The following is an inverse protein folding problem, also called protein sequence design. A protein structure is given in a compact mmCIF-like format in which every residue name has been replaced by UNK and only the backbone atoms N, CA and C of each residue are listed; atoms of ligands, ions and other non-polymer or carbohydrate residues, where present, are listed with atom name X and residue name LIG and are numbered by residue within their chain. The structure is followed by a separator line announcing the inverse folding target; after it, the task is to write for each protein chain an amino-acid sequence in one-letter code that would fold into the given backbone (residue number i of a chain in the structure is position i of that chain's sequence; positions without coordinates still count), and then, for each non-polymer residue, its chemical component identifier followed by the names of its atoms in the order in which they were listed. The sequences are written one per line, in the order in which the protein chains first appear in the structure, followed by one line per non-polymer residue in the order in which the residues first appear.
data_IF_409684660135
#
_entry.id   IF_409684660135
#
_cell.length_a   1.000
_cell.length_b   1.000
_cell.length_c   1.000
_cell.angle_alpha   90.00
_cell.angle_beta   90.00
_cell.angle_gamma   90.00
#
_symmetry.space_group_name_H-M   'P 1'
#
loop_
_entity.id
_entity.type
_entity.pdbx_description
1 polymer ?
#
# COMPACT_ATOMS: atom_id res chain seq x y z
N UNK A 1 -27.13 -13.54 24.85
CA UNK A 1 -26.79 -12.92 23.69
C UNK A 1 -27.92 -13.12 23.02
N UNK A 2 -28.17 -12.31 21.91
CA UNK A 2 -29.02 -12.83 20.49
C UNK A 2 -28.23 -13.66 19.83
N UNK A 3 -29.14 -14.69 19.58
CA UNK A 3 -28.95 -15.44 18.32
C UNK A 3 -28.97 -15.24 17.50
N UNK A 4 -27.56 -15.21 16.42
CA UNK A 4 -28.08 -14.86 15.07
C UNK A 4 -27.10 -16.00 13.63
N UNK A 5 -27.95 -16.17 12.88
CA UNK A 5 -27.35 -17.28 11.79
C UNK A 5 -26.11 -16.29 10.84
N UNK A 6 -25.49 -17.33 11.55
CA UNK A 6 -24.19 -16.95 10.81
C UNK A 6 -23.91 -16.84 9.20
N UNK A 7 -22.86 -17.41 8.60
CA UNK A 7 -22.55 -17.75 7.24
C UNK A 7 -20.99 -17.63 6.48
N UNK A 8 -19.90 -18.64 7.02
CA UNK A 8 -18.32 -18.38 6.71
C UNK A 8 -18.51 -18.55 5.50
N UNK A 9 -17.86 -17.59 4.60
CA UNK A 9 -17.41 -17.70 3.41
C UNK A 9 -16.28 -18.37 2.72
N UNK A 10 -16.58 -18.85 1.98
CA UNK A 10 -14.99 -19.36 1.10
C UNK A 10 -14.27 -18.71 0.78
N UNK A 11 -13.12 -18.85 1.56
CA UNK A 11 -11.67 -18.04 0.87
C UNK A 11 -11.53 -17.69 -0.66
N UNK A 12 -11.36 -17.23 -0.81
CA UNK A 12 -10.69 -16.86 -2.54
C UNK A 12 -9.24 -17.29 -2.69
N UNK A 13 -9.52 -17.93 -3.95
CA UNK A 13 -8.30 -18.49 -4.60
C UNK A 13 -7.25 -17.70 -4.48
N UNK A 14 -5.48 -17.57 -4.50
CA UNK A 14 -4.83 -16.47 -4.72
C UNK A 14 -4.08 -17.15 -5.42
N UNK A 15 -3.72 -16.30 -6.48
CA UNK A 15 -2.84 -17.25 -7.45
C UNK A 15 -1.09 -16.42 -7.36
N UNK A 16 -0.45 -16.89 -7.78
CA UNK A 16 1.06 -16.68 -7.59
C UNK A 16 1.77 -16.63 -8.91
N UNK A 17 2.94 -16.13 -9.29
CA UNK A 17 3.41 -16.15 -10.21
C UNK A 17 4.80 -17.32 -11.17
N UNK A 18 5.58 -16.70 -11.79
CA UNK A 18 6.97 -17.66 -11.68
C UNK A 18 6.36 -18.68 -13.08
N UNK A 19 7.08 -19.97 -12.82
CA UNK A 19 6.96 -20.89 -14.14
C UNK A 19 5.56 -21.60 -13.34
N UNK A 20 5.26 -21.96 -12.09
CA UNK A 20 4.67 -22.86 -11.40
C UNK A 20 3.44 -22.04 -11.75
N UNK A 21 3.15 -20.83 -11.03
CA UNK A 21 1.92 -20.38 -10.76
C UNK A 21 1.31 -20.55 -10.32
N UNK A 22 1.72 -20.86 -8.75
CA UNK A 22 1.34 -21.64 -7.93
C UNK A 22 -0.03 -21.05 -7.26
N UNK A 23 -1.50 -21.56 -6.77
CA UNK A 23 -2.50 -21.39 -6.41
C UNK A 23 -2.75 -21.41 -5.31
N UNK A 24 -3.26 -21.01 -4.07
CA UNK A 24 -3.00 -21.36 -2.86
C UNK A 24 -4.54 -20.96 -2.51
N UNK A 25 -5.05 -21.39 -1.56
CA UNK A 25 -6.62 -21.29 -0.46
C UNK A 25 -6.27 -20.33 0.74
N UNK A 26 -6.81 -20.22 1.14
CA UNK A 26 -6.47 -19.55 2.55
C UNK A 26 -7.25 -20.28 3.20
N UNK A 27 -6.41 -20.62 4.95
CA UNK A 27 -6.60 -21.74 5.70
C UNK A 27 -7.22 -20.64 6.67
N UNK A 28 -8.35 -20.44 6.95
CA UNK A 28 -8.26 -19.83 8.97
C UNK A 28 -8.09 -18.31 7.98
N UNK A 29 -8.21 -17.97 7.30
CA UNK A 29 -7.37 -16.35 6.81
C UNK A 29 -6.17 -16.14 6.59
N UNK A 30 -5.11 -17.20 6.52
CA UNK A 30 -3.87 -17.28 6.56
C UNK A 30 -3.07 -18.48 5.37
N UNK A 31 -2.02 -17.65 4.50
CA UNK A 31 -1.30 -18.69 3.92
C UNK A 31 0.08 -18.25 4.09
N UNK A 32 0.78 -18.66 3.23
CA UNK A 32 2.38 -18.21 3.43
C UNK A 32 3.17 -18.00 1.79
N UNK A 33 4.06 -17.24 1.62
CA UNK A 33 4.55 -17.88 0.32
C UNK A 33 5.86 -18.88 0.26
N UNK A 34 6.33 -20.07 0.98
CA UNK A 34 6.94 -20.43 0.87
C UNK A 34 6.60 -21.51 -0.12
N UNK A 35 8.18 -21.94 -1.02
CA UNK A 35 7.95 -22.21 -2.77
C UNK A 35 6.74 -21.41 -4.00
N UNK A 36 6.43 -20.20 -3.42
CA UNK A 36 5.99 -19.33 -4.62
C UNK A 36 6.56 -17.46 -4.54
N UNK A 37 6.44 -17.72 -6.00
CA UNK A 37 7.16 -16.45 -6.94
C UNK A 37 6.35 -15.29 -6.88
N UNK A 38 6.11 -14.13 -6.89
CA UNK A 38 5.44 -13.08 -7.17
C UNK A 38 4.60 -13.09 -8.44
N UNK A 39 3.49 -13.05 -8.78
CA UNK A 39 2.86 -13.21 -9.76
C UNK A 39 3.65 -12.18 -11.04
N UNK A 40 4.43 -10.89 -10.58
CA UNK A 40 4.83 -9.88 -11.23
C UNK A 40 6.22 -9.67 -10.20
N UNK A 41 6.78 -9.97 -10.09
CA UNK A 41 8.38 -9.61 -9.50
C UNK A 41 9.67 -8.75 -10.07
N UNK A 42 9.86 -7.59 -9.33
CA UNK A 42 10.50 -6.54 -10.03
C UNK A 42 12.01 -7.17 -9.60
N UNK A 43 12.60 -7.26 -11.22
CA UNK A 43 14.07 -7.33 -11.00
C UNK A 43 14.59 -6.28 -10.63
N UNK A 44 15.70 -5.92 -8.85
CA UNK A 44 16.56 -4.63 -8.52
C UNK A 44 17.68 -4.94 -9.28
N UNK A 45 18.62 -3.85 -10.28
CA UNK A 45 19.74 -3.92 -10.74
C UNK A 45 20.55 -2.99 -10.01
N UNK A 46 20.14 -1.35 -9.47
CA UNK A 46 21.00 -0.17 -9.67
C UNK A 46 19.92 -0.12 -7.88
N UNK A 47 20.61 -0.08 -6.94
CA UNK A 47 20.02 -0.22 -5.51
C UNK A 47 21.07 0.61 -4.87
N UNK A 48 21.02 0.81 -3.01
CA UNK A 48 22.15 1.72 -2.64
C UNK A 48 21.36 1.30 -0.78
N UNK A 49 22.34 1.16 0.22
CA UNK A 49 21.89 1.10 1.30
C UNK A 49 22.55 2.66 1.94
N UNK A 50 21.86 2.84 2.66
CA UNK A 50 22.24 4.64 3.66
C UNK A 50 21.69 3.95 5.26
N UNK A 51 23.19 3.94 5.68
CA UNK A 51 22.78 3.39 7.62
C UNK A 51 22.67 4.95 8.42
N UNK A 52 21.69 4.87 8.51
CA UNK A 52 21.64 5.99 9.82
C UNK A 52 21.85 5.58 11.10
N UNK A 53 22.14 4.00 11.38
CA UNK A 53 22.59 3.62 12.69
C UNK A 53 24.14 3.27 13.12
N UNK A 54 24.28 3.86 14.14
CA UNK A 54 25.46 4.29 14.60
C UNK A 54 26.64 2.85 13.90
N UNK A 55 27.89 2.84 13.57
CA UNK A 55 28.46 1.54 13.31
C UNK A 55 28.74 0.30 14.04
N UNK A 56 29.09 0.74 15.58
CA UNK A 56 28.72 -0.17 16.35
C UNK A 56 27.44 -0.35 16.71
N UNK A 57 26.21 -0.14 16.94
CA UNK A 57 25.30 -1.21 16.68
C UNK A 57 24.66 -1.78 15.48
N UNK A 58 25.38 -1.32 14.28
CA UNK A 58 25.03 -2.25 12.95
C UNK A 58 26.63 -1.95 12.30
N UNK A 59 26.81 -3.09 12.20
CA UNK A 59 28.88 -3.27 11.45
C UNK A 59 28.38 -3.33 10.09
N UNK A 60 29.76 -3.69 8.86
CA UNK A 60 29.35 -4.02 7.75
C UNK A 60 29.23 -5.18 7.64
N UNK A 61 29.71 -5.94 8.52
CA UNK A 61 29.53 -7.82 8.46
C UNK A 61 27.84 -7.69 8.83
N UNK A 62 27.30 -6.89 9.57
CA UNK A 62 25.93 -7.44 9.17
C UNK A 62 25.18 -6.85 8.13
N UNK A 63 25.47 -5.65 7.91
CA UNK A 63 25.23 -5.14 6.31
C UNK A 63 25.03 -5.67 5.16
N UNK A 64 26.62 -6.98 5.10
CA UNK A 64 27.04 -7.78 4.31
C UNK A 64 26.02 -8.99 4.44
N UNK A 65 25.89 -9.70 5.57
CA UNK A 65 25.04 -10.51 5.67
C UNK A 65 23.48 -10.43 6.04
N UNK A 66 22.72 -9.24 5.88
CA UNK A 66 21.68 -9.04 6.10
C UNK A 66 21.25 -8.58 3.96
N UNK A 67 22.28 -8.23 3.40
CA UNK A 67 22.25 -8.00 2.01
C UNK A 67 22.53 -9.43 1.28
N UNK A 68 22.83 -10.53 1.70
CA UNK A 68 23.02 -11.94 0.79
C UNK A 68 21.95 -12.55 1.95
N UNK A 69 21.27 -12.46 2.93
CA UNK A 69 20.24 -13.06 3.26
C UNK A 69 18.71 -12.48 2.11
N UNK A 70 18.91 -10.89 2.19
CA UNK A 70 18.10 -10.72 1.18
C UNK A 70 17.60 -10.90 0.15
N UNK A 71 19.02 -10.38 -0.61
CA UNK A 71 18.72 -11.63 -2.03
C UNK A 71 18.83 -12.67 -2.12
N UNK A 72 18.66 -13.73 -1.28
CA UNK A 72 18.67 -15.19 -1.68
C UNK A 72 16.97 -15.07 -1.52
N UNK A 73 16.31 -14.74 -0.22
CA UNK A 73 14.54 -14.81 0.07
C UNK A 73 14.18 -13.75 -1.15
N UNK A 74 14.95 -12.77 -2.17
CA UNK A 74 14.15 -11.72 -3.16
C UNK A 74 14.64 -12.88 -4.37
N UNK A 75 14.95 -13.18 -4.33
CA UNK A 75 15.22 -14.40 -5.75
C UNK A 75 14.56 -15.73 -5.31
N UNK A 76 14.12 -16.11 -4.76
CA UNK A 76 13.19 -17.37 -4.02
C UNK A 76 11.79 -16.60 -4.41
N UNK A 77 11.76 -14.91 -3.71
CA UNK A 77 10.22 -14.87 -4.48
C UNK A 77 9.74 -14.56 -5.17
N UNK A 78 11.34 -14.85 -6.79
CA UNK A 78 11.09 -14.15 -7.54
C UNK A 78 11.02 -12.30 -8.04
N UNK A 79 11.41 -11.73 -7.04
CA UNK A 79 12.27 -10.29 -7.16
C UNK A 79 14.13 -10.01 -6.98
N UNK A 80 14.35 -10.13 -8.22
CA UNK A 80 16.04 -11.32 -8.13
C UNK A 80 16.11 -9.28 -7.66
N UNK A 81 17.24 -9.37 -6.67
CA UNK A 81 17.99 -8.25 -6.52
C UNK A 81 19.36 -8.44 -6.97
N UNK A 82 19.88 -7.88 -7.76
CA UNK A 82 21.18 -8.24 -8.89
C UNK A 82 22.56 -7.84 -8.34
N UNK A 83 23.45 -8.41 -7.87
CA UNK A 83 24.67 -7.56 -7.61
C UNK A 83 24.55 -6.82 -6.31
N UNK A 84 25.56 -6.04 -5.95
CA UNK A 84 25.83 -5.56 -4.52
C UNK A 84 25.08 -4.01 -4.99
N UNK A 85 24.82 -4.10 -3.75
CA UNK A 85 24.80 -2.00 -3.71
C UNK A 85 25.26 -1.16 -4.05
N UNK A 86 25.10 -0.16 -5.15
CA UNK A 86 26.15 0.67 -5.79
C UNK A 86 25.98 1.87 -5.05
N UNK A 87 25.80 1.83 -3.76
CA UNK A 87 26.15 2.37 -2.44
C UNK A 87 26.10 1.86 -1.33
N UNK A 88 27.03 2.00 -0.52
CA UNK A 88 26.40 1.25 1.14
C UNK A 88 27.40 2.81 1.90
N UNK A 89 26.87 3.32 2.59
CA UNK A 89 27.22 4.28 2.98
C UNK A 89 26.95 4.31 5.10
N UNK A 90 27.20 4.70 5.95
CA UNK A 90 27.26 5.22 7.30
C UNK A 90 26.76 6.58 6.67
N UNK A 91 25.60 7.73 7.98
CA UNK A 91 25.05 9.07 7.75
C UNK A 91 24.70 8.75 9.08
N UNK A 92 24.90 10.41 9.82
CA UNK A 92 24.65 10.43 11.40
C UNK A 92 24.20 12.08 11.30
N UNK A 93 22.43 12.00 12.00
CA UNK A 93 21.68 13.27 12.10
C UNK A 93 20.72 13.16 10.54
N UNK A 94 19.84 14.43 10.95
CA UNK A 94 18.60 14.34 9.63
C UNK A 94 18.95 15.33 8.68
N UNK A 95 19.96 16.69 8.63
CA UNK A 95 20.69 16.86 7.60
C UNK A 95 21.07 16.41 6.61
N UNK A 96 21.45 14.74 6.64
CA UNK A 96 22.78 14.06 5.95
C UNK A 96 21.19 13.29 4.94
N UNK A 97 20.14 13.70 5.14
CA UNK A 97 19.07 13.02 4.48
C UNK A 97 18.97 13.30 2.80
N UNK A 98 18.68 14.53 2.97
CA UNK A 98 18.47 15.34 1.63
C UNK A 98 19.60 15.25 1.03
N UNK A 99 20.78 15.82 1.05
CA UNK A 99 22.01 15.82 0.44
C UNK A 99 22.68 14.30 0.13
N UNK A 100 22.34 13.44 0.36
CA UNK A 100 22.73 11.73 0.36
C UNK A 100 21.56 11.47 -0.72
N UNK A 101 20.17 11.65 -0.34
CA UNK A 101 19.55 11.28 -1.85
C UNK A 101 19.75 12.13 -3.02
N UNK A 102 19.99 13.43 -2.90
CA UNK A 102 20.01 14.26 -4.21
C UNK A 102 21.29 13.65 -5.14
N UNK A 103 22.58 13.79 -4.10
CA UNK A 103 23.64 12.80 -4.55
C UNK A 103 23.49 11.46 -5.30
N UNK A 104 22.55 10.50 -4.53
CA UNK A 104 22.36 9.16 -4.99
C UNK A 104 21.61 9.09 -6.76
N UNK A 105 20.66 10.28 -6.50
CA UNK A 105 19.42 10.42 -7.27
C UNK A 105 20.93 10.96 -9.11
N UNK A 106 21.61 11.87 -8.94
CA UNK A 106 22.31 12.58 -9.68
C UNK A 106 23.16 11.53 -10.18
N UNK A 107 24.26 10.93 -9.48
CA UNK A 107 24.90 10.13 -9.50
C UNK A 107 25.11 8.58 -9.93
N UNK A 108 23.56 7.99 -9.93
CA UNK A 108 23.26 6.57 -10.19
C UNK A 108 22.39 7.04 -10.95
N UNK A 109 22.32 6.95 -12.23
CA UNK A 109 21.25 6.63 -13.21
C UNK A 109 20.48 5.24 -13.07
N UNK A 110 19.17 5.70 -13.03
CA UNK A 110 18.28 4.30 -12.91
C UNK A 110 18.17 4.05 -11.79
N UNK A 111 18.64 4.56 -10.56
CA UNK A 111 18.11 3.90 -9.15
C UNK A 111 17.02 4.23 -8.75
N UNK A 112 16.65 2.52 -8.49
CA UNK A 112 15.39 1.62 -8.23
C UNK A 112 14.92 2.07 -6.79
N UNK A 113 15.74 1.47 -5.93
CA UNK A 113 15.91 1.61 -4.24
C UNK A 113 16.45 1.89 -3.52
N UNK A 114 16.59 2.92 -2.29
CA UNK A 114 17.51 3.34 -0.94
C UNK A 114 16.69 2.73 -0.13
N UNK A 115 17.54 1.52 0.63
CA UNK A 115 17.30 0.78 2.16
C UNK A 115 17.94 1.71 2.88
N UNK A 116 17.18 2.05 4.00
CA UNK A 116 17.55 2.67 5.28
C UNK A 116 17.43 2.11 6.27
N UNK A 117 18.68 1.79 6.97
CA UNK A 117 18.94 1.09 8.23
C UNK A 117 19.11 2.17 9.23
N UNK A 118 17.62 2.57 10.07
CA UNK A 118 17.20 3.11 11.32
C UNK A 118 17.73 2.55 12.43
N UNK A 119 18.43 3.42 13.29
CA UNK A 119 18.43 2.94 14.90
C UNK A 119 17.63 2.20 15.64
N UNK A 120 16.07 2.69 15.05
CA UNK A 120 14.86 2.53 15.95
C UNK A 120 13.74 3.65 16.22
N UNK A 121 13.31 4.09 16.93
CA UNK A 121 12.57 5.31 16.90
C UNK A 121 13.14 6.78 16.83
N UNK A 122 13.25 7.24 15.60
CA UNK A 122 14.24 8.63 15.10
C UNK A 122 13.37 9.43 14.33
N UNK A 123 13.52 10.85 14.67
CA UNK A 123 13.31 11.64 13.15
C UNK A 123 13.33 11.38 11.97
N UNK A 124 14.86 11.00 11.86
CA UNK A 124 14.91 10.66 10.34
C UNK A 124 14.34 9.93 9.55
N UNK A 125 13.43 8.86 10.24
CA UNK A 125 12.54 8.03 9.93
C UNK A 125 11.31 9.51 8.76
N UNK A 126 10.93 10.48 9.68
CA UNK A 126 10.04 11.67 8.96
C UNK A 126 10.74 12.08 7.33
N UNK A 127 12.18 12.11 7.75
CA UNK A 127 13.01 12.92 7.24
C UNK A 127 13.01 12.13 5.79
N UNK A 128 14.04 10.95 5.79
CA UNK A 128 13.26 9.77 4.47
C UNK A 128 12.15 9.92 3.29
N UNK A 129 11.13 9.92 4.36
CA UNK A 129 9.67 9.92 4.37
C UNK A 129 9.61 11.33 3.09
N UNK A 130 9.87 12.42 3.80
CA UNK A 130 9.35 13.70 3.35
C UNK A 130 10.66 13.89 2.00
N UNK A 131 11.87 13.67 2.09
CA UNK A 131 12.85 13.80 1.20
C UNK A 131 12.82 12.67 0.07
N UNK A 132 12.55 11.51 0.13
CA UNK A 132 12.04 10.53 -0.91
C UNK A 132 10.95 10.62 -2.01
N UNK A 133 9.74 11.20 -0.58
CA UNK A 133 7.90 10.55 -1.17
C UNK A 133 7.43 12.10 -2.16
N UNK A 134 8.54 13.25 -1.53
CA UNK A 134 7.71 14.47 -1.60
C UNK A 134 8.78 15.23 -2.56
N UNK A 135 9.84 15.18 -1.83
CA UNK A 135 10.87 16.21 -2.82
C UNK A 135 11.93 15.94 -4.19
N UNK A 136 11.98 14.41 -4.03
CA UNK A 136 13.33 13.51 -4.72
C UNK A 136 12.57 13.00 -5.57
N UNK A 137 11.06 12.14 -5.23
CA UNK A 137 10.60 11.11 -6.26
C UNK A 137 11.20 9.71 -6.00
N UNK A 138 11.79 9.15 -5.02
CA UNK A 138 12.97 7.57 -5.08
C UNK A 138 11.97 6.66 -3.78
N UNK A 139 12.03 5.76 -4.49
CA UNK A 139 11.42 4.22 -3.24
C UNK A 139 12.30 4.24 -2.60
N UNK A 140 11.68 4.35 -0.85
CA UNK A 140 12.49 4.06 -0.03
C UNK A 140 12.04 2.99 0.94
N UNK A 141 12.67 1.68 1.20
CA UNK A 141 12.98 1.25 2.23
C UNK A 141 13.48 0.87 3.49
N UNK A 142 12.53 1.72 4.54
CA UNK A 142 13.11 1.36 6.14
C UNK A 142 13.36 0.30 6.72
N UNK A 143 14.28 0.00 7.17
CA UNK A 143 14.53 -1.50 8.35
C UNK A 143 15.37 -1.18 9.47
N UNK A 144 14.95 -1.64 10.44
CA UNK A 144 15.31 -1.17 11.66
C UNK A 144 16.69 -2.06 12.15
N UNK A 145 17.99 -1.87 12.52
CA UNK A 145 19.11 -2.18 13.12
C UNK A 145 18.98 -3.53 13.34
N UNK A 146 18.07 -3.34 14.06
CA UNK A 146 17.58 -5.14 14.95
C UNK A 146 17.21 -6.14 13.83
N UNK A 147 17.23 -5.55 12.93
CA UNK A 147 15.89 -6.74 11.70
C UNK A 147 17.08 -6.78 10.46
N UNK A 148 18.17 -6.45 10.70
CA UNK A 148 19.53 -6.38 10.26
C UNK A 148 20.44 -7.14 10.64
N UNK A 149 20.54 -6.71 11.85
CA UNK A 149 21.69 -7.55 12.61
C UNK A 149 21.21 -8.80 12.72
N UNK A 150 19.69 -9.03 12.75
CA UNK A 150 19.24 -10.64 13.43
C UNK A 150 17.96 -10.52 12.36
N UNK A 151 18.56 -10.91 11.21
CA UNK A 151 17.29 -11.28 10.13
C UNK A 151 16.24 -12.70 10.37
N UNK A 152 14.92 -12.90 10.02
CA UNK A 152 14.76 -14.37 10.35
C UNK A 152 14.21 -13.93 8.55
N UNK A 153 14.01 -15.34 7.93
CA UNK A 153 12.88 -15.49 6.39
C UNK A 153 12.14 -14.71 6.33
N UNK A 154 11.60 -15.18 7.54
CA UNK A 154 9.99 -14.36 7.47
C UNK A 154 9.85 -13.07 7.42
N UNK A 155 10.53 -12.21 8.09
CA UNK A 155 10.58 -10.61 8.40
C UNK A 155 11.20 -10.58 7.04
N UNK A 156 12.07 -11.11 6.51
CA UNK A 156 12.89 -10.72 4.85
C UNK A 156 11.72 -11.35 3.33
N UNK A 157 10.92 -12.05 3.95
CA UNK A 157 9.62 -11.99 3.32
C UNK A 157 9.02 -10.91 3.25
N UNK A 158 8.48 -10.79 4.25
CA UNK A 158 7.49 -9.57 4.01
C UNK A 158 8.12 -8.60 4.45
N UNK A 159 9.55 -7.92 4.01
CA UNK A 159 10.64 -6.80 3.24
C UNK A 159 10.08 -7.10 1.78
N UNK A 160 10.04 -7.88 1.20
CA UNK A 160 10.44 -8.40 -0.59
C UNK A 160 8.64 -8.18 -0.69
N UNK A 161 8.21 -8.58 0.00
CA UNK A 161 6.41 -8.05 -0.33
C UNK A 161 6.65 -6.69 -0.56
N UNK A 162 7.28 -5.57 0.54
CA UNK A 162 7.31 -3.96 0.67
C UNK A 162 7.64 -3.54 -1.12
N UNK A 163 8.68 -4.29 -0.98
CA UNK A 163 9.82 -3.58 -1.74
C UNK A 163 9.37 -4.06 -3.45
N UNK A 164 8.97 -5.25 -3.22
CA UNK A 164 8.12 -5.23 -4.52
C UNK A 164 7.25 -4.45 -5.69
N UNK A 165 5.81 -3.96 -4.18
CA UNK A 165 5.00 -2.91 -4.44
C UNK A 165 5.58 -1.77 -4.84
N UNK A 166 6.48 -1.53 -4.25
CA UNK A 166 6.97 0.17 -4.63
C UNK A 166 8.06 -0.10 -5.37
N UNK A 167 8.11 -1.16 -5.78
CA UNK A 167 8.88 -0.66 -7.38
C UNK A 167 7.69 -1.00 -8.51
N UNK A 168 6.23 -0.83 -8.37
CA UNK A 168 5.36 -1.61 -9.13
C UNK A 168 4.84 -2.95 -9.77
N UNK A 169 5.85 -3.83 -8.68
CA UNK A 169 5.32 -5.44 -8.74
C UNK A 169 4.06 -5.47 -8.23
N UNK A 170 3.37 -6.90 -8.76
CA UNK A 170 2.05 -7.03 -8.24
C UNK A 170 2.49 -8.63 -7.37
N UNK A 171 2.54 -8.71 -6.51
CA UNK A 171 2.75 -9.61 -5.32
C UNK A 171 2.12 -11.33 -5.30
N UNK A 172 0.50 -11.10 -5.86
CA UNK A 172 -0.01 -11.96 -6.27
C UNK A 172 -1.70 -11.22 -6.30
N UNK A 173 -2.25 -12.28 -7.32
CA UNK A 173 -3.91 -11.88 -7.98
C UNK A 173 -4.90 -12.74 -7.25
N UNK A 174 -6.08 -12.50 -7.30
CA UNK A 174 -7.18 -13.24 -6.87
C UNK A 174 -7.66 -14.41 -8.41
N UNK A 175 -7.46 -15.33 -8.42
CA UNK A 175 -7.81 -16.28 -9.46
C UNK A 175 -8.96 -15.93 -10.20
N UNK A 176 -8.44 -15.68 -11.76
CA UNK A 176 -9.32 -14.78 -12.51
C UNK A 176 -11.04 -15.34 -12.13
N UNK A 177 -10.88 -16.61 -12.30
CA UNK A 177 -12.16 -17.46 -12.49
C UNK A 177 -13.14 -17.41 -11.19
N UNK A 178 -12.73 -17.00 -9.95
CA UNK A 178 -13.44 -16.99 -8.74
C UNK A 178 -13.86 -15.58 -8.72
N UNK A 179 -13.45 -14.17 -9.61
CA UNK A 179 -14.10 -13.02 -9.30
C UNK A 179 -15.35 -13.09 -9.82
N UNK A 180 -16.19 -11.93 -9.07
CA UNK A 180 -17.63 -12.03 -9.21
C UNK A 180 -18.17 -11.46 -10.59
N UNK A 181 -18.52 -12.42 -11.48
CA UNK A 181 -18.51 -11.85 -12.98
C UNK A 181 -19.51 -10.57 -13.34
N UNK A 182 -20.22 -10.30 -12.89
CA UNK A 182 -20.95 -9.36 -12.31
C UNK A 182 -20.53 -7.77 -12.05
N UNK A 183 -19.53 -7.76 -12.08
CA UNK A 183 -18.27 -6.96 -11.58
C UNK A 183 -17.51 -6.65 -12.35
N UNK A 184 -16.65 -7.84 -12.65
CA UNK A 184 -15.63 -7.99 -13.18
C UNK A 184 -15.81 -7.96 -14.62
N UNK A 185 -16.91 -7.83 -15.30
CA UNK A 185 -17.04 -7.96 -16.88
C UNK A 185 -16.56 -6.80 -17.68
N UNK A 186 -16.93 -5.92 -16.96
CA UNK A 186 -16.73 -4.63 -17.39
C UNK A 186 -15.55 -3.46 -16.65
N UNK A 187 -14.86 -2.95 -17.27
CA UNK A 187 -13.72 -1.67 -16.50
C UNK A 187 -14.44 -1.83 -15.48
N UNK A 188 -13.77 -1.65 -14.17
CA UNK A 188 -14.25 -1.47 -12.65
C UNK A 188 -12.95 -0.55 -12.36
N UNK A 189 -13.33 0.58 -11.49
CA UNK A 189 -12.00 1.22 -10.55
C UNK A 189 -12.76 0.98 -8.90
N UNK A 190 -11.93 -0.04 -7.98
CA UNK A 190 -12.33 0.23 -6.49
C UNK A 190 -11.60 1.19 -5.84
N UNK A 191 -12.48 2.19 -4.81
CA UNK A 191 -11.64 3.07 -4.38
C UNK A 191 -12.06 3.20 -3.06
N UNK A 192 -10.94 3.31 -2.15
CA UNK A 192 -10.74 3.39 -0.61
C UNK A 192 -11.06 5.08 -0.35
N UNK A 193 -11.34 5.53 0.64
CA UNK A 193 -11.35 7.08 1.26
C UNK A 193 -11.66 6.66 2.35
N UNK A 194 -10.82 7.57 3.33
CA UNK A 194 -10.40 7.72 4.65
C UNK A 194 -9.67 9.50 4.89
N UNK A 195 -10.58 9.63 6.18
CA UNK A 195 -10.34 10.70 6.62
C UNK A 195 -9.50 10.68 8.20
N UNK A 196 -8.57 11.08 8.04
CA UNK A 196 -7.54 11.07 9.53
C UNK A 196 -7.88 12.06 10.32
N UNK A 197 -8.20 12.43 11.92
CA UNK A 197 -8.52 13.21 12.61
C UNK A 197 -7.32 13.86 13.29
N UNK A 198 -7.22 14.85 14.35
CA UNK A 198 -6.37 15.12 15.06
C UNK A 198 -6.47 14.30 16.52
N UNK A 199 -5.20 14.14 17.15
CA UNK A 199 -5.61 13.73 18.87
C UNK A 199 -6.40 14.43 19.31
N UNK A 200 -7.33 13.44 20.24
CA UNK A 200 -8.31 14.51 21.13
C UNK A 200 -7.61 15.81 21.72
N UNK A 201 -8.32 16.91 22.54
CA UNK A 201 -7.50 17.97 22.66
C UNK A 201 -6.65 19.04 21.66
N UNK A 202 -6.63 18.66 20.37
CA UNK A 202 -6.03 19.25 19.31
C UNK A 202 -7.12 20.36 19.05
N UNK A 203 -6.61 21.76 18.34
CA UNK A 203 -7.86 22.70 17.96
C UNK A 203 -7.41 23.12 16.75
N UNK A 204 -6.29 23.10 16.10
CA UNK A 204 -5.90 23.37 15.35
C UNK A 204 -4.65 22.73 14.17
N UNK A 205 -4.54 21.57 14.63
CA UNK A 205 -3.76 20.70 13.49
C UNK A 205 -5.37 20.60 12.20
N UNK A 206 -4.91 20.27 11.44
CA UNK A 206 -6.39 20.09 9.89
C UNK A 206 -5.89 18.67 10.16
N UNK A 207 -7.29 17.93 9.27
CA UNK A 207 -7.72 16.24 9.28
C UNK A 207 -7.15 16.10 7.91
N UNK A 208 -6.85 15.12 7.89
CA UNK A 208 -6.30 14.30 6.30
C UNK A 208 -7.31 13.43 5.36
N UNK A 209 -7.56 13.96 4.93
CA UNK A 209 -8.11 12.85 3.50
C UNK A 209 -7.06 12.25 2.53
N UNK A 210 -7.90 10.96 2.78
CA UNK A 210 -6.92 10.17 1.67
C UNK A 210 -8.05 9.38 0.90
N UNK A 211 -7.45 9.49 -0.59
CA UNK A 211 -8.59 8.48 -1.21
C UNK A 211 -7.61 7.63 -2.46
N UNK A 212 -7.72 6.59 -2.46
CA UNK A 212 -6.68 5.30 -3.39
C UNK A 212 -7.37 4.88 -4.48
N UNK A 213 -7.16 4.62 -5.67
CA UNK A 213 -7.97 3.85 -6.47
C UNK A 213 -7.06 3.01 -6.61
N UNK A 214 -7.49 1.69 -7.51
CA UNK A 214 -6.90 0.29 -8.50
C UNK A 214 -6.85 0.93 -9.29
N UNK A 215 -5.52 0.48 -10.27
CA UNK A 215 -4.81 1.03 -11.40
C UNK A 215 -4.36 -0.67 -12.36
N UNK A 216 -5.12 -1.79 -12.27
CA UNK A 216 -5.14 -2.89 -13.04
C UNK A 216 -6.68 -3.20 -13.01
N UNK A 217 -6.74 -4.55 -13.22
CA UNK A 217 -7.96 -5.18 -13.50
C UNK A 217 -7.81 -6.56 -12.10
N UNK A 218 -6.73 -6.39 -11.99
CA UNK A 218 -6.53 -7.43 -11.13
C UNK A 218 -7.04 -6.98 -9.35
N UNK A 219 -7.82 -6.20 -9.29
CA UNK A 219 -7.13 -4.66 -8.58
C UNK A 219 -5.79 -4.48 -7.26
N UNK A 220 -4.76 -5.19 -7.96
CA UNK A 220 -3.71 -5.46 -7.01
C UNK A 220 -2.65 -4.04 -6.76
N UNK A 221 -2.63 -3.11 -7.58
CA UNK A 221 -1.42 -1.89 -7.98
C UNK A 221 -2.76 -0.50 -7.42
N UNK A 222 -2.34 0.04 -6.89
CA UNK A 222 -3.26 1.61 -6.42
C UNK A 222 -2.81 2.84 -6.37
N UNK A 223 -2.77 3.81 -6.70
CA UNK A 223 -2.53 5.44 -7.12
C UNK A 223 -3.05 5.60 -5.91
N UNK A 224 -2.54 7.06 -4.77
CA UNK A 224 -2.92 7.83 -3.96
C UNK A 224 -3.20 9.77 -4.05
N UNK A 225 -4.15 9.76 -3.44
CA UNK A 225 -4.29 11.29 -3.71
C UNK A 225 -4.74 11.58 -2.01
N UNK A 226 -3.83 12.23 -1.93
CA UNK A 226 -3.88 13.06 -0.05
C UNK A 226 -4.44 14.56 -0.41
N UNK A 227 -5.38 15.11 0.58
CA UNK A 227 -5.44 16.21 0.67
C UNK A 227 -5.04 16.98 2.56
N UNK A 228 -5.46 17.95 2.67
CA UNK A 228 -5.49 18.81 3.82
C UNK A 228 -6.73 19.51 4.15
N UNK A 229 -7.53 19.41 5.31
CA UNK A 229 -8.97 19.84 5.39
C UNK A 229 -9.02 20.33 6.58
N UNK A 230 -10.41 21.12 6.83
CA UNK A 230 -10.52 21.81 8.24
C UNK A 230 -10.38 20.72 9.09
N UNK A 231 -10.27 21.56 10.29
CA UNK A 231 -9.75 20.55 11.38
C UNK A 231 -11.35 19.92 11.72
N UNK A 232 -11.12 18.63 12.06
CA UNK A 232 -12.56 17.72 12.45
C UNK A 232 -13.33 17.85 11.26
N UNK A 233 -13.03 17.97 10.20
CA UNK A 233 -14.10 17.87 9.25
C UNK A 233 -14.22 16.55 8.36
N UNK A 234 -15.58 15.86 8.57
CA UNK A 234 -15.53 14.37 7.95
C UNK A 234 -15.54 14.37 6.54
N UNK A 235 -16.44 15.35 6.00
CA UNK A 235 -16.42 14.76 4.60
C UNK A 235 -15.33 15.49 3.75
N UNK A 236 -15.48 14.56 2.72
CA UNK A 236 -13.51 15.08 1.79
C UNK A 236 -14.25 16.19 0.87
N UNK A 237 -13.93 17.38 1.11
CA UNK A 237 -14.13 18.62 0.96
C UNK A 237 -13.62 18.74 -0.58
N UNK A 238 -12.37 17.82 -1.48
CA UNK A 238 -11.49 17.98 -2.52
C UNK A 238 -12.31 16.97 -3.29
N UNK A 239 -12.92 15.79 -2.72
CA UNK A 239 -13.63 14.44 -3.65
C UNK A 239 -13.44 14.60 -4.87
N UNK A 240 -13.89 15.68 -5.66
CA UNK A 240 -14.17 15.74 -6.59
C UNK A 240 -12.93 16.00 -7.82
N UNK A 241 -12.14 16.55 -7.19
CA UNK A 241 -11.05 16.20 -7.46
C UNK A 241 -10.02 15.42 -7.10
N UNK A 242 -9.55 14.43 -6.25
CA UNK A 242 -9.26 13.31 -6.27
C UNK A 242 -9.74 11.90 -6.59
N UNK A 243 -10.78 12.36 -6.92
CA UNK A 243 -11.58 10.75 -8.41
C UNK A 243 -10.82 11.27 -9.48
N UNK A 244 -11.52 12.38 -10.09
CA UNK A 244 -11.05 12.48 -11.46
C UNK A 244 -9.47 12.80 -11.51
N UNK A 245 -8.02 12.69 -10.48
CA UNK A 245 -6.62 12.32 -10.87
C UNK A 245 -6.67 10.78 -10.69
N UNK A 246 -7.42 10.02 -9.97
CA UNK A 246 -7.69 8.59 -10.02
C UNK A 246 -7.90 8.09 -11.48
N UNK A 247 -9.08 8.57 -11.69
CA UNK A 247 -9.70 8.07 -12.98
C UNK A 247 -8.68 8.48 -14.26
N UNK A 248 -8.03 9.65 -14.26
CA UNK A 248 -7.34 9.67 -15.16
C UNK A 248 -6.17 8.70 -15.42
N UNK A 249 -5.16 8.46 -14.17
CA UNK A 249 -4.68 7.89 -14.16
C UNK A 249 -4.93 6.32 -13.96
N UNK A 250 -6.06 6.09 -14.03
CA UNK A 250 -6.83 4.76 -14.34
C UNK A 250 -6.53 4.22 -15.83
N UNK A 251 -7.37 5.60 -16.55
CA UNK A 251 -6.98 5.40 -18.23
C UNK A 251 -5.51 5.38 -18.50
N UNK A 252 -4.24 6.00 -18.60
CA UNK A 252 -3.38 5.79 -18.33
C UNK A 252 -2.53 4.59 -17.99
N UNK A 253 -3.02 4.01 -17.12
CA UNK A 253 -2.45 2.47 -16.98
C UNK A 253 -3.22 1.31 -17.51
N UNK A 254 -4.73 1.38 -17.94
CA UNK A 254 -5.27 0.71 -18.67
C UNK A 254 -5.68 0.41 -19.61
N UNK A 255 -5.90 1.72 -20.11
CA UNK A 255 -6.55 2.29 -21.30
C UNK A 255 -7.94 1.95 -21.08
N UNK A 256 -8.80 1.61 -20.58
CA UNK A 256 -10.27 1.93 -20.07
C UNK A 256 -10.77 2.89 -19.25
N UNK A 257 -11.95 3.53 -19.84
CA UNK A 257 -13.06 3.90 -18.71
C UNK A 257 -13.66 3.50 -18.11
N UNK A 258 -13.26 3.24 -16.75
CA UNK A 258 -14.61 2.86 -15.35
C UNK A 258 -15.96 2.77 -16.14
N UNK A 259 -16.48 1.47 -16.44
CA UNK A 259 -17.98 1.47 -16.68
C UNK A 259 -18.75 1.41 -14.87
N UNK A 260 -18.12 0.87 -13.98
CA UNK A 260 -18.36 0.96 -12.74
C UNK A 260 -17.45 1.75 -11.29
N UNK A 261 -17.95 2.42 -10.47
CA UNK A 261 -17.12 2.93 -9.43
C UNK A 261 -17.57 1.82 -8.34
N UNK A 262 -16.86 1.33 -7.53
CA UNK A 262 -17.47 1.00 -5.97
C UNK A 262 -16.54 1.70 -5.09
N UNK A 263 -16.93 2.52 -4.36
CA UNK A 263 -16.32 3.50 -3.33
C UNK A 263 -16.49 2.47 -1.95
N UNK A 264 -15.24 2.56 -1.13
CA UNK A 264 -15.09 2.19 0.56
C UNK A 264 -14.68 3.20 1.02
N UNK A 265 -15.63 3.72 1.86
CA UNK A 265 -15.59 4.88 2.33
C UNK A 265 -15.58 4.33 4.41
N UNK A 266 -14.29 4.40 4.46
CA UNK A 266 -14.13 4.22 6.04
C UNK A 266 -14.37 5.61 7.10
N UNK A 267 -14.92 4.66 8.21
CA UNK A 267 -14.86 5.35 9.42
C UNK A 267 -16.11 6.92 9.43
N UNK A 268 -17.10 6.85 8.40
CA UNK A 268 -18.33 7.40 8.98
C UNK A 268 -18.93 7.23 9.86
N UNK A 269 -19.81 7.90 10.77
CA UNK A 269 -20.64 7.64 12.11
C UNK A 269 -22.02 7.56 11.23
N UNK A 270 -22.88 6.69 11.65
CA UNK A 270 -24.80 6.10 11.63
C UNK A 270 -25.17 7.63 11.19
N UNK A 271 -24.61 8.47 12.22
CA UNK A 271 -25.17 10.24 12.25
C UNK A 271 -25.25 11.07 11.04
N UNK A 272 -24.30 10.60 10.24
CA UNK A 272 -23.25 11.50 9.49
C UNK A 272 -23.51 10.99 7.78
N UNK A 273 -24.38 9.48 7.45
CA UNK A 273 -24.45 8.62 6.71
C UNK A 273 -24.63 10.11 5.11
N UNK A 274 -26.42 10.26 5.66
CA UNK A 274 -27.19 10.81 5.26
C UNK A 274 -26.16 12.22 4.34
N UNK A 275 -25.66 13.28 5.29
CA UNK A 275 -24.94 13.88 5.17
C UNK A 275 -23.27 14.01 4.02
N UNK A 276 -22.77 13.24 4.59
CA UNK A 276 -21.63 12.52 3.80
C UNK A 276 -21.53 11.80 2.42
N UNK A 277 -23.00 11.13 2.28
CA UNK A 277 -23.35 10.51 1.04
C UNK A 277 -23.96 11.63 -0.02
N UNK A 278 -24.13 12.70 0.89
CA UNK A 278 -24.91 14.16 -0.44
C UNK A 278 -24.06 14.61 -0.89
N UNK A 279 -22.88 15.12 -0.12
CA UNK A 279 -21.87 15.51 -0.36
C UNK A 279 -20.60 14.84 -1.65
N UNK A 280 -20.70 14.02 -1.10
CA UNK A 280 -19.40 12.78 -1.60
C UNK A 280 -19.67 12.24 -2.87
N UNK A 281 -21.08 11.30 -3.01
CA UNK A 281 -21.81 10.66 -4.47
C UNK A 281 -21.50 12.06 -5.38
N UNK A 282 -22.47 13.38 -5.03
CA UNK A 282 -22.40 14.75 -5.92
C UNK A 282 -20.70 14.79 -6.02
N UNK A 283 -19.45 14.84 -5.46
CA UNK A 283 -18.85 15.01 -5.83
C UNK A 283 -17.87 13.66 -7.00
N UNK A 284 -18.23 12.35 -6.75
CA UNK A 284 -17.60 11.44 -7.50
C UNK A 284 -18.59 11.81 -8.82
N UNK A 285 -19.83 12.12 -8.88
CA UNK A 285 -20.05 12.52 -10.03
C UNK A 285 -20.21 13.69 -10.94
N UNK A 286 -19.46 14.86 -10.40
CA UNK A 286 -19.13 16.08 -10.89
C UNK A 286 -17.30 15.62 -11.27
N UNK A 287 -16.62 14.81 -10.99
CA UNK A 287 -15.28 14.15 -11.45
C UNK A 287 -15.71 13.68 -12.65
N UNK A 288 -16.54 12.50 -13.03
CA UNK A 288 -16.87 12.20 -13.97
C UNK A 288 -17.51 12.98 -15.12
N UNK A 289 -18.38 13.87 -14.92
CA UNK A 289 -19.14 15.10 -15.76
C UNK A 289 -17.60 15.62 -16.48
N UNK A 290 -16.88 16.16 -15.34
CA UNK A 290 -15.91 16.90 -15.89
C UNK A 290 -14.62 16.18 -16.29
N UNK A 291 -14.44 15.32 -16.35
CA UNK A 291 -13.77 14.77 -17.44
C UNK A 291 -14.45 14.67 -19.23
N UNK A 292 -15.96 14.06 -18.97
CA UNK A 292 -16.73 13.96 -20.51
C UNK A 292 -18.39 14.09 -19.89
N UNK A 293 -18.49 14.89 -20.59
CA UNK A 293 -20.17 15.49 -19.63
C UNK A 293 -21.50 14.43 -20.29
N UNK A 294 -21.00 13.15 -20.64
CA UNK A 294 -21.86 12.24 -21.08
C UNK A 294 -21.47 10.58 -20.31
N UNK A 295 -20.08 10.53 -19.54
CA UNK A 295 -19.56 9.80 -18.88
C UNK A 295 -20.56 9.74 -17.05
N UNK A 296 -21.16 8.86 -17.59
CA UNK A 296 -22.04 8.27 -16.01
C UNK A 296 -21.87 7.12 -15.84
N UNK A 297 -20.34 6.50 -15.41
CA UNK A 297 -20.44 5.00 -14.82
C UNK A 297 -21.54 4.83 -13.54
N UNK A 298 -22.06 3.74 -13.55
CA UNK A 298 -21.98 3.48 -11.86
C UNK A 298 -21.80 3.17 -10.94
N UNK A 299 -22.33 4.28 -9.70
CA UNK A 299 -21.14 3.69 -8.54
C UNK A 299 -21.96 3.33 -7.33
N UNK A 300 -21.15 2.82 -6.68
CA UNK A 300 -21.68 2.16 -5.58
C UNK A 300 -20.76 2.59 -4.65
N UNK A 301 -21.20 3.10 -3.23
CA UNK A 301 -21.42 3.79 -2.03
C UNK A 301 -21.49 3.03 -0.81
N UNK A 302 -19.91 2.47 -0.49
CA UNK A 302 -20.27 0.95 1.00
C UNK A 302 -19.43 2.44 2.08
N UNK A 303 -19.93 2.56 2.74
CA UNK A 303 -19.25 2.77 4.11
C UNK A 303 -18.87 1.78 4.69
N UNK A 304 -17.61 1.57 6.08
CA UNK A 304 -16.99 0.83 6.43
C UNK A 304 -16.50 1.20 8.04
N UNK A 305 -17.19 0.37 8.75
CA UNK A 305 -17.08 0.70 10.15
C UNK A 305 -16.25 -0.54 10.69
N UNK A 306 -14.95 -0.28 11.06
CA UNK A 306 -14.01 -1.03 11.85
C UNK A 306 -14.52 -0.78 13.20
N UNK A 307 -14.72 0.11 13.80
CA UNK A 307 -14.77 0.47 15.74
C UNK A 307 -16.54 0.59 15.54
N UNK A 308 -16.88 -0.42 16.00
CA UNK A 308 -18.24 -0.34 16.89
C UNK A 308 -18.63 -1.06 17.81
N UNK A 309 -19.46 -1.34 18.60
CA UNK A 309 -19.66 -1.97 19.66
C UNK A 309 -20.54 -3.71 19.61
N UNK A 310 -21.02 -3.64 18.42
CA UNK A 310 -20.90 -5.05 17.71
C UNK A 310 -20.18 -6.29 18.03
N UNK A 311 -20.38 -7.41 18.89
CA UNK A 311 -19.24 -8.75 18.69
C UNK A 311 -20.19 -9.52 18.77
N UNK A 312 -19.34 -10.80 17.97
CA UNK A 312 -19.79 -12.10 17.57
C UNK A 312 -19.30 -12.98 18.16
N UNK A 313 -19.53 -13.67 18.26
CA UNK A 313 -19.22 -15.12 19.28
C UNK A 313 -19.75 -16.59 18.96
N UNK A 314 -18.83 -17.47 18.57
CA UNK A 314 -19.29 -19.31 17.90
C UNK A 314 -20.52 -19.44 19.20
N UNK A 315 -21.53 -19.86 18.86
CA UNK A 315 -22.73 -20.63 20.00
C UNK A 315 -22.15 -21.90 20.46
N UNK A 316 -21.33 -22.45 19.64
CA UNK A 316 -20.69 -24.26 20.00
C UNK A 316 -19.44 -23.65 20.89
N UNK A 317 -19.62 -24.28 21.97
CA UNK A 317 -18.20 -24.15 23.42
C UNK A 317 -17.21 -24.84 22.21
N UNK A 318 -17.22 -25.93 21.41
CA UNK A 318 -15.86 -26.09 21.10
C UNK A 318 -15.28 -25.12 20.02
N UNK A 319 -15.75 -24.60 19.43
CA UNK A 319 -15.49 -23.11 18.49
C UNK A 319 -14.95 -22.19 19.07
N UNK A 320 -15.37 -22.30 20.15
CA UNK A 320 -14.69 -20.86 21.33
C UNK A 320 -13.44 -20.98 21.31
#
# INVERSE_FOLDING_TARGET
MTEVPGRVLTAPKIQYGGRTKVIVTPNQGVWDMRGKQFHTGIEIRTWAIACFAPQRNCNEASLRTFTQQLQRISNDAGMPIVGQPCFCKYATGIEQVEPMFKFLKTTYNGLQLIVVVLPGKTPVYAEVKRVGDTLIGLATQCVQAKNVNKTTPQTLSNLCLKINVKLGGVNNILVPSVRPISVFREPVIFIGADVTHPPAGDRSKPSIAAVVGSMDAHPSRYAATVRIQMHRHEVIAELSTMVRELLIQFYKSTRFKPARIILYRDGVSEGQFSHVLAHELMAVREACVRLEASYQPGITFIVVQKRHHTRLFCSDKKEQ
#
